data_IF_433673897032
#
_entry.id   IF_433673897032
#
_cell.length_a   1.000
_cell.length_b   1.000
_cell.length_c   1.000
_cell.angle_alpha   90.00
_cell.angle_beta   90.00
_cell.angle_gamma   90.00
#
_symmetry.space_group_name_H-M   'P 1'
#
loop_
_entity.id
_entity.type
_entity.pdbx_description
1 polymer ?
#
# COMPACT_ATOMS: atom_id res chain seq x y z
N UNK A 1 23.17 10.52 11.98
CA UNK A 1 21.48 11.16 10.75
C UNK A 1 21.30 9.37 10.27
N UNK A 2 20.35 8.94 10.39
CA UNK A 2 19.70 7.67 9.53
C UNK A 2 18.29 7.38 9.99
N UNK A 3 17.82 8.60 9.20
CA UNK A 3 16.31 7.98 9.16
C UNK A 3 15.51 8.65 8.25
N UNK A 4 15.02 7.72 7.11
CA UNK A 4 14.25 7.66 6.27
C UNK A 4 12.89 8.23 6.87
N UNK A 5 12.63 9.30 7.08
CA UNK A 5 11.17 9.58 7.86
C UNK A 5 10.30 9.25 6.46
N UNK A 6 9.32 7.94 6.44
CA UNK A 6 8.75 7.99 5.46
C UNK A 6 6.93 8.60 6.61
N UNK A 7 5.81 9.70 5.33
CA UNK A 7 4.84 9.90 6.16
C UNK A 7 3.57 9.38 5.34
N UNK A 8 2.63 9.30 6.14
CA UNK A 8 1.77 9.13 5.41
C UNK A 8 0.87 10.37 4.66
N UNK A 9 0.67 11.06 4.18
CA UNK A 9 0.03 12.19 3.33
C UNK A 9 -1.99 12.27 3.94
N UNK A 10 -2.02 12.75 5.42
CA UNK A 10 -2.91 12.85 5.93
C UNK A 10 -2.59 14.46 6.02
N UNK A 11 -3.90 15.18 6.70
CA UNK A 11 -3.74 16.70 6.64
C UNK A 11 -4.39 16.53 8.30
N UNK A 12 -3.18 16.39 9.34
CA UNK A 12 -1.76 17.00 9.40
C UNK A 12 -1.02 15.64 8.72
N UNK A 13 0.02 15.79 8.13
CA UNK A 13 1.03 14.44 7.76
C UNK A 13 1.04 13.45 9.15
N UNK A 14 1.08 12.50 9.05
CA UNK A 14 1.06 11.31 9.94
C UNK A 14 2.40 10.85 9.70
N UNK A 15 3.59 10.86 10.74
CA UNK A 15 4.93 9.92 10.47
C UNK A 15 4.81 8.66 10.78
N UNK A 16 5.19 7.95 9.55
CA UNK A 16 4.96 6.46 10.11
C UNK A 16 6.67 5.53 11.04
N UNK A 17 5.87 5.05 11.65
CA UNK A 17 6.53 4.36 12.71
C UNK A 17 7.27 2.57 12.08
N UNK A 18 8.15 3.08 11.16
CA UNK A 18 8.87 1.83 10.60
C UNK A 18 9.85 0.88 11.56
N UNK A 19 9.64 -0.27 11.35
CA UNK A 19 10.55 -1.40 12.02
C UNK A 19 11.78 -1.55 10.96
N UNK A 20 11.79 -1.37 9.83
CA UNK A 20 12.49 -1.50 8.56
C UNK A 20 11.93 -0.63 6.97
N UNK A 21 12.78 -0.18 6.12
CA UNK A 21 12.22 0.42 5.14
C UNK A 21 11.70 -1.37 4.28
N UNK A 22 10.48 -0.87 3.93
CA UNK A 22 10.16 -1.85 3.35
C UNK A 22 10.95 -1.83 1.71
N UNK A 23 11.14 -3.16 1.18
CA UNK A 23 11.58 -3.38 -0.49
C UNK A 23 10.69 -3.50 -1.17
N UNK A 24 9.36 -3.95 -0.67
CA UNK A 24 8.34 -3.97 -1.47
C UNK A 24 7.15 -3.90 -0.71
N UNK A 25 6.44 -3.14 -0.90
CA UNK A 25 4.78 -2.71 -0.11
C UNK A 25 3.58 -3.13 -0.79
N UNK A 26 2.65 -3.82 -0.11
CA UNK A 26 1.55 -4.35 -1.00
C UNK A 26 0.45 -3.26 -0.45
N UNK A 27 -0.35 -3.35 -0.87
CA UNK A 27 -1.43 -2.85 -0.93
C UNK A 27 -3.03 -3.29 -0.94
N UNK A 28 -3.80 -3.10 -0.41
CA UNK A 28 -5.00 -3.37 0.14
C UNK A 28 -6.36 -2.94 0.20
N UNK A 29 -7.09 -2.74 -0.58
CA UNK A 29 -8.25 -1.71 -1.25
C UNK A 29 -9.56 -2.59 -0.55
N UNK A 30 -10.02 -1.99 0.65
CA UNK A 30 -11.58 -2.72 1.13
C UNK A 30 -12.61 -1.70 0.94
N UNK A 31 -13.53 -1.65 -0.30
CA UNK A 31 -14.06 -0.69 -0.71
C UNK A 31 -15.37 -0.85 0.02
N UNK A 32 -16.02 -2.22 0.77
CA UNK A 32 -17.42 -2.44 1.75
C UNK A 32 -17.07 -1.47 3.02
N UNK A 33 -15.91 -1.58 3.93
CA UNK A 33 -15.18 -1.00 4.22
C UNK A 33 -14.98 0.64 4.92
N UNK A 34 -14.76 1.15 3.17
CA UNK A 34 -13.79 2.24 3.46
C UNK A 34 -12.37 2.43 3.54
N UNK A 35 -11.74 1.18 3.54
CA UNK A 35 -10.01 1.43 4.19
C UNK A 35 -9.09 0.99 2.82
N UNK A 36 -7.96 1.53 2.93
CA UNK A 36 -6.83 1.05 2.23
C UNK A 36 -5.75 1.07 2.96
N UNK A 37 -4.95 -0.29 2.98
CA UNK A 37 -4.30 -0.07 4.13
C UNK A 37 -2.79 -0.77 3.04
N UNK A 38 -1.31 -0.49 3.78
CA UNK A 38 -0.26 -0.87 3.59
C UNK A 38 1.05 -1.75 4.26
N UNK A 39 1.47 -2.52 3.93
CA UNK A 39 2.16 -3.90 4.63
C UNK A 39 3.12 -3.61 3.74
N UNK A 40 4.54 -3.98 4.82
CA UNK A 40 5.90 -5.03 3.81
C UNK A 40 5.49 -6.03 3.78
N UNK A 41 5.51 -6.72 2.92
CA UNK A 41 5.76 -7.56 1.73
C UNK A 41 6.39 -8.51 2.89
N UNK A 42 7.91 -8.37 2.80
CA UNK A 42 8.70 -9.59 2.96
C UNK A 42 8.76 -9.70 4.42
N UNK A 43 8.26 -8.63 5.73
CA UNK A 43 8.36 -8.81 6.88
C UNK A 43 6.89 -9.09 7.32
N UNK A 44 5.91 -9.13 6.71
CA UNK A 44 4.74 -9.20 6.99
C UNK A 44 4.08 -8.49 7.96
N UNK A 45 4.45 -6.61 8.09
CA UNK A 45 3.83 -6.50 9.04
C UNK A 45 3.21 -5.00 8.29
N UNK A 46 2.15 -4.29 9.17
CA UNK A 46 0.99 -3.46 8.92
C UNK A 46 2.37 -2.26 9.27
N UNK A 47 1.88 -1.27 7.72
CA UNK A 47 2.78 0.07 7.97
C UNK A 47 1.37 1.44 8.40
N UNK A 48 0.75 1.47 7.23
CA UNK A 48 -0.89 1.90 7.65
C UNK A 48 -1.89 1.75 7.33
N UNK A 49 -2.67 2.59 7.83
CA UNK A 49 -4.58 2.45 7.11
C UNK A 49 -4.92 3.93 7.09
N UNK A 50 -5.41 4.05 5.85
CA UNK A 50 -6.57 4.81 5.30
C UNK A 50 -7.52 4.95 5.51
N UNK A 51 -8.76 5.14 6.56
CA UNK A 51 -10.35 5.04 6.96
C UNK A 51 -10.37 6.16 6.42
N UNK A 52 -11.74 6.23 5.31
CA UNK A 52 -12.16 7.28 4.55
C UNK A 52 -13.10 6.58 4.14
N UNK A 53 -14.86 6.76 3.61
CA UNK A 53 -15.62 5.96 2.78
C UNK A 53 -15.03 6.46 1.27
N UNK A 54 -14.51 5.74 0.25
CA UNK A 54 -14.05 4.75 -0.87
C UNK A 54 -15.71 5.45 -1.83
N UNK A 55 -15.82 6.89 -2.12
CA UNK A 55 -17.21 6.82 -2.77
C UNK A 55 -16.86 7.50 -4.09
N UNK A 56 -16.00 6.16 -4.90
CA UNK A 56 -16.38 6.43 -6.55
C UNK A 56 -14.58 5.26 -6.55
N UNK A 57 -14.71 5.36 -8.31
CA UNK A 57 -13.46 4.37 -8.89
C UNK A 57 -12.35 5.48 -7.72
N UNK A 58 -11.58 4.39 -7.66
CA UNK A 58 -10.37 4.65 -7.18
C UNK A 58 -9.02 4.40 -8.57
N UNK A 59 -7.39 4.75 -8.55
CA UNK A 59 -6.99 4.83 -9.25
C UNK A 59 -5.67 4.59 -8.87
N UNK A 60 -4.80 3.57 -9.05
CA UNK A 60 -3.33 3.45 -8.33
C UNK A 60 -2.46 4.98 -8.88
N UNK A 61 -1.92 5.33 -8.01
CA UNK A 61 -0.63 6.30 -8.48
C UNK A 61 0.56 5.96 -7.70
N UNK A 62 1.33 5.98 -9.07
CA UNK A 62 2.98 6.18 -8.43
C UNK A 62 4.27 7.15 -9.34
N UNK A 63 4.52 7.84 -8.33
CA UNK A 63 5.73 8.58 -7.95
C UNK A 63 7.02 8.06 -8.49
N UNK A 64 7.90 7.67 -8.95
CA UNK A 64 9.11 7.18 -8.93
C UNK A 64 10.44 7.86 -8.41
N UNK A 65 10.10 9.20 -8.93
CA UNK A 65 11.38 9.88 -8.07
C UNK A 65 12.04 10.43 -9.30
N UNK A 66 13.14 11.03 -8.94
CA UNK A 66 14.34 11.58 -9.97
C UNK A 66 14.79 10.40 -10.40
N UNK A 67 15.50 9.95 -9.47
CA UNK A 67 17.27 9.05 -9.34
C UNK A 67 17.08 7.87 -9.81
N UNK A 68 16.23 7.82 -11.06
CA UNK A 68 16.40 6.65 -11.92
C UNK A 68 15.89 4.86 -11.55
N UNK A 69 15.67 5.27 -9.88
CA UNK A 69 14.87 3.99 -9.33
C UNK A 69 14.07 3.57 -9.99
N UNK A 70 13.38 2.41 -10.14
CA UNK A 70 12.19 2.02 -11.55
C UNK A 70 11.06 1.11 -10.58
N UNK A 71 10.00 1.64 -9.99
CA UNK A 71 8.76 0.80 -9.52
C UNK A 71 8.39 -0.16 -10.41
N UNK A 72 8.35 -1.37 -9.80
CA UNK A 72 8.08 -2.54 -10.43
C UNK A 72 6.59 -2.63 -9.98
N UNK A 73 5.71 -3.59 -10.63
CA UNK A 73 4.47 -3.86 -10.22
C UNK A 73 4.52 -5.35 -10.07
N UNK A 74 4.35 -6.10 -9.41
CA UNK A 74 4.94 -7.50 -8.82
C UNK A 74 3.39 -8.27 -9.14
N UNK A 75 3.35 -8.78 -10.78
CA UNK A 75 2.07 -9.47 -10.66
C UNK A 75 1.67 -10.26 -9.68
N UNK A 76 0.18 -10.97 -9.12
CA UNK A 76 -0.01 -12.07 -8.31
C UNK A 76 0.45 -13.39 -9.21
N UNK A 77 1.33 -14.10 -8.64
CA UNK A 77 2.26 -15.12 -9.39
C UNK A 77 1.69 -16.20 -8.47
N UNK A 78 0.69 -17.64 -8.84
CA UNK A 78 0.65 -19.16 -9.12
C UNK A 78 0.67 -19.62 -7.63
N UNK A 79 0.09 -18.73 -6.50
CA UNK A 79 0.10 -19.11 -5.32
C UNK A 79 -1.57 -18.75 -5.33
N UNK A 80 -2.36 -18.97 -5.97
CA UNK A 80 -3.49 -19.21 -5.71
C UNK A 80 -4.70 -20.53 -5.72
N UNK A 81 -4.57 -20.33 -3.97
CA UNK A 81 -5.90 -21.28 -3.57
C UNK A 81 -6.86 -20.78 -4.18
N UNK A 82 -7.80 -21.75 -4.58
CA UNK A 82 -9.01 -20.82 -5.08
C UNK A 82 -9.63 -20.70 -4.32
N UNK A 83 -9.71 -19.66 -3.96
CA UNK A 83 -11.25 -19.52 -2.31
C UNK A 83 -11.73 -18.49 -2.69
N UNK A 84 -10.79 -17.51 -3.36
CA UNK A 84 -11.01 -15.67 -3.24
C UNK A 84 -11.14 -14.92 -4.95
N UNK A 85 -12.52 -15.86 -5.51
CA UNK A 85 -13.37 -14.95 -6.44
C UNK A 85 -14.19 -13.74 -5.37
N UNK A 86 -13.40 -12.35 -5.24
CA UNK A 86 -14.85 -11.98 -4.80
C UNK A 86 -14.31 -10.43 -5.01
N UNK A 87 -14.85 -9.77 -6.10
CA UNK A 87 -14.97 -8.11 -6.60
C UNK A 87 -13.57 -7.77 -6.97
N UNK A 88 -13.39 -8.22 -8.66
CA UNK A 88 -13.08 -6.71 -9.80
C UNK A 88 -14.46 -6.19 -9.46
N UNK A 89 -13.56 -4.93 -8.72
CA UNK A 89 -14.28 -3.47 -9.15
C UNK A 89 -14.96 -3.03 -7.95
N UNK A 90 -14.13 -1.46 -7.04
CA UNK A 90 -14.98 -0.92 -6.97
C UNK A 90 -15.20 0.04 -8.11
#
# INVERSE_FOLDING_TARGET
>A
MNSYELTALTDPETPLRLRAIPQKVGMYLDCDEGRLSFYSVEDHWHIHTFNGGVTGKLYPLFEPGVDGEELEILQPGDEINQSDQHKETC
#
